data_IF_294106443660
#
_entry.id   IF_294106443660
#
_cell.length_a   1.000
_cell.length_b   1.000
_cell.length_c   1.000
_cell.angle_alpha   90.00
_cell.angle_beta   90.00
_cell.angle_gamma   90.00
#
_symmetry.space_group_name_H-M   'P 1'
#
loop_
_entity.id
_entity.type
_entity.pdbx_description
1 polymer ?
#
# COMPACT_ATOMS: atom_id res chain seq x y z
N UNK A 1 34.24 -64.02 27.83
CA UNK A 1 34.08 -63.02 29.15
C UNK A 1 33.68 -61.65 28.33
N UNK A 2 32.74 -61.21 28.83
CA UNK A 2 31.75 -60.12 28.35
C UNK A 2 32.32 -58.58 28.39
N UNK A 3 32.29 -57.73 27.37
CA UNK A 3 32.47 -56.04 28.01
C UNK A 3 31.27 -55.86 27.47
N UNK A 4 30.71 -55.21 28.38
CA UNK A 4 29.09 -54.27 27.80
C UNK A 4 30.41 -52.69 27.19
N UNK A 5 28.95 -52.71 26.12
CA UNK A 5 29.46 -51.58 25.85
C UNK A 5 27.49 -50.76 26.41
N UNK A 6 27.86 -49.23 26.62
CA UNK A 6 26.86 -48.92 27.10
C UNK A 6 26.13 -48.20 26.11
N UNK A 7 24.84 -48.42 26.25
CA UNK A 7 23.47 -47.76 25.84
C UNK A 7 23.54 -46.41 25.85
N UNK A 8 23.53 -45.33 25.26
CA UNK A 8 22.92 -44.13 25.55
C UNK A 8 21.94 -43.73 24.63
N UNK A 9 20.79 -43.18 24.98
CA UNK A 9 19.65 -42.94 24.33
C UNK A 9 19.95 -41.50 23.57
N UNK A 10 19.72 -41.72 22.11
CA UNK A 10 19.47 -40.51 21.48
C UNK A 10 17.97 -39.48 22.02
N UNK A 11 18.94 -38.03 22.28
CA UNK A 11 17.51 -37.17 22.92
C UNK A 11 17.13 -37.07 21.61
N UNK A 12 15.72 -36.58 21.60
CA UNK A 12 14.99 -36.41 20.00
C UNK A 12 15.19 -34.63 20.62
N UNK A 13 16.29 -33.99 19.30
CA UNK A 13 16.01 -33.00 19.69
C UNK A 13 14.96 -32.14 18.86
N UNK A 14 13.85 -31.82 19.95
CA UNK A 14 12.74 -31.01 18.96
C UNK A 14 13.20 -29.64 18.25
N UNK A 15 13.41 -29.82 16.56
CA UNK A 15 13.44 -28.61 15.96
C UNK A 15 12.37 -27.61 16.20
N UNK A 16 12.44 -26.66 17.17
CA UNK A 16 11.41 -25.40 17.40
C UNK A 16 11.18 -25.63 15.43
N UNK A 17 10.07 -25.01 14.66
CA UNK A 17 10.06 -24.31 13.72
C UNK A 17 10.28 -23.33 14.48
N UNK A 18 10.93 -22.44 13.34
CA UNK A 18 11.03 -21.00 13.30
C UNK A 18 9.15 -20.36 13.20
N UNK A 19 9.47 -19.73 14.76
CA UNK A 19 8.44 -18.73 14.43
C UNK A 19 8.01 -17.96 13.41
N UNK A 20 7.26 -17.97 12.29
CA UNK A 20 7.23 -17.19 11.65
C UNK A 20 6.94 -15.81 11.77
N UNK A 21 8.00 -14.37 11.46
CA UNK A 21 7.43 -13.24 11.99
C UNK A 21 6.06 -12.77 11.36
N UNK A 22 5.08 -12.94 12.12
CA UNK A 22 3.51 -12.42 12.49
C UNK A 22 3.33 -10.97 11.53
N UNK A 23 2.66 -10.92 10.16
CA UNK A 23 2.34 -9.85 9.54
C UNK A 23 3.14 -8.64 9.38
N UNK A 24 3.58 -8.03 8.40
CA UNK A 24 4.25 -6.71 8.46
C UNK A 24 3.33 -5.69 8.68
N UNK A 25 4.05 -4.51 10.22
CA UNK A 25 3.27 -4.37 11.09
C UNK A 25 2.62 -3.36 9.70
N UNK A 26 1.32 -2.69 10.37
CA UNK A 26 0.66 -1.78 9.19
C UNK A 26 1.01 -0.50 9.22
N UNK A 27 1.12 0.20 8.06
CA UNK A 27 1.45 1.43 7.68
C UNK A 27 1.80 2.29 8.66
N UNK A 28 2.81 2.23 9.12
CA UNK A 28 3.35 2.97 10.78
C UNK A 28 2.61 4.90 10.86
N UNK A 29 2.66 5.02 9.42
CA UNK A 29 2.42 6.30 9.05
C UNK A 29 0.44 6.39 9.78
N UNK A 30 0.31 5.36 9.37
CA UNK A 30 -1.56 5.50 9.46
C UNK A 30 -1.61 5.39 10.95
N UNK A 31 -0.93 5.22 11.76
CA UNK A 31 -1.47 5.39 13.27
C UNK A 31 -0.82 6.97 13.25
N UNK A 32 -0.72 7.48 12.88
CA UNK A 32 -0.46 9.17 12.59
C UNK A 32 -2.01 10.10 12.21
N UNK A 33 -2.48 9.54 11.55
CA UNK A 33 -3.75 9.49 10.95
C UNK A 33 -4.55 10.12 12.33
N UNK A 34 -5.42 11.72 12.41
CA UNK A 34 -5.73 12.36 13.51
C UNK A 34 -7.16 11.44 13.49
N UNK A 35 -7.15 11.59 15.24
CA UNK A 35 -8.55 10.53 15.65
C UNK A 35 -9.89 11.17 15.30
N UNK A 36 -10.81 10.54 14.98
CA UNK A 36 -12.11 10.58 14.96
C UNK A 36 -12.62 11.04 16.51
N UNK A 37 -12.84 12.66 15.85
CA UNK A 37 -13.37 13.52 17.05
C UNK A 37 -12.78 14.91 17.52
N UNK A 38 -11.84 15.40 16.58
CA UNK A 38 -11.25 16.99 16.38
C UNK A 38 -12.31 17.23 15.21
N UNK A 39 -11.94 19.00 15.13
CA UNK A 39 -12.06 19.68 13.99
C UNK A 39 -11.98 19.37 12.59
N UNK A 40 -12.92 18.31 11.79
CA UNK A 40 -12.78 17.64 10.53
C UNK A 40 -11.32 18.93 9.41
N UNK A 41 -12.05 19.93 9.83
CA UNK A 41 -11.42 20.85 8.73
C UNK A 41 -9.35 21.16 8.80
N UNK A 42 -9.14 20.96 10.08
CA UNK A 42 -7.79 20.70 11.14
C UNK A 42 -7.20 19.24 10.52
N UNK A 43 -8.09 18.38 10.52
CA UNK A 43 -7.74 16.91 10.60
C UNK A 43 -7.76 16.77 8.72
N UNK A 44 -8.30 17.11 7.86
CA UNK A 44 -7.98 16.90 6.48
C UNK A 44 -6.82 17.97 6.38
N UNK A 45 -6.49 19.40 6.87
CA UNK A 45 -5.00 20.18 6.52
C UNK A 45 -3.70 19.24 7.01
N UNK A 46 -3.97 18.70 8.26
CA UNK A 46 -3.39 17.87 8.62
C UNK A 46 -2.60 16.86 7.60
N UNK A 47 -4.11 15.92 7.25
CA UNK A 47 -3.66 14.93 6.02
C UNK A 47 -3.23 15.34 5.32
N UNK A 48 -3.39 16.12 4.90
CA UNK A 48 -2.95 16.79 3.50
C UNK A 48 -1.63 17.42 3.18
N UNK A 49 -1.23 17.45 4.57
CA UNK A 49 0.33 17.97 4.59
C UNK A 49 0.89 17.10 4.82
N UNK A 50 0.76 15.92 5.71
CA UNK A 50 1.23 14.48 5.54
C UNK A 50 1.40 14.21 4.12
N UNK A 51 0.54 14.47 3.37
CA UNK A 51 0.83 13.17 1.46
C UNK A 51 1.42 14.43 1.15
N UNK A 52 1.52 15.85 1.17
CA UNK A 52 2.54 16.15 0.54
C UNK A 52 4.09 16.47 0.73
N UNK A 53 4.44 16.11 2.32
CA UNK A 53 5.49 15.73 2.69
C UNK A 53 6.35 14.15 2.00
N UNK A 54 5.20 13.21 2.29
CA UNK A 54 5.44 11.94 1.32
C UNK A 54 4.85 11.59 -0.17
N UNK A 55 4.68 13.10 -1.11
CA UNK A 55 4.51 12.53 -2.50
C UNK A 55 5.89 12.74 -2.95
N UNK A 56 5.64 12.65 -4.42
CA UNK A 56 6.97 12.75 -5.05
C UNK A 56 7.26 13.92 -5.27
N UNK A 57 6.63 15.02 -5.77
CA UNK A 57 5.99 16.54 -5.97
C UNK A 57 5.09 16.79 -4.90
N UNK A 58 5.23 17.68 -3.89
CA UNK A 58 3.96 18.27 -3.35
C UNK A 58 2.89 18.86 -3.83
N UNK A 59 3.11 19.41 -4.70
CA UNK A 59 1.86 20.14 -6.14
C UNK A 59 1.52 19.20 -6.52
N UNK A 60 1.45 18.00 -6.62
CA UNK A 60 0.61 16.88 -7.34
C UNK A 60 -0.67 16.42 -5.80
N UNK A 61 -0.72 17.10 -4.65
CA UNK A 61 -1.71 16.78 -4.15
C UNK A 61 -2.08 18.27 -3.88
N UNK A 62 -3.42 18.31 -4.79
CA UNK A 62 -4.04 20.07 -4.34
C UNK A 62 -5.44 19.51 -4.58
N UNK A 63 -6.29 20.72 -4.06
CA UNK A 63 -7.96 20.22 -4.08
C UNK A 63 -8.30 21.60 -5.05
N UNK A 64 -7.46 22.75 -5.59
CA UNK A 64 -7.70 23.78 -6.46
C UNK A 64 -8.84 23.90 -7.04
N UNK A 65 -8.76 22.34 -8.36
CA UNK A 65 -9.85 22.18 -8.84
C UNK A 65 -10.88 21.50 -8.61
N UNK A 66 -11.23 21.37 -7.52
CA UNK A 66 -12.40 21.12 -6.63
C UNK A 66 -13.48 22.38 -6.78
N UNK A 67 -14.50 22.53 -7.79
CA UNK A 67 -15.08 23.81 -7.34
C UNK A 67 -16.24 23.16 -6.08
N UNK A 68 -15.72 23.69 -5.17
CA UNK A 68 -15.80 23.54 -3.59
C UNK A 68 -16.52 24.82 -3.03
N UNK A 69 -18.15 24.72 -2.57
CA UNK A 69 -18.15 25.99 -1.43
C UNK A 69 -17.27 25.54 -0.60
N UNK A 70 -16.75 27.01 0.37
CA UNK A 70 -15.46 27.09 0.76
C UNK A 70 -15.78 26.04 2.14
N UNK A 71 -14.87 25.27 2.01
CA UNK A 71 -13.95 23.82 3.03
C UNK A 71 -14.93 22.64 2.49
N UNK A 72 -16.12 22.31 1.75
CA UNK A 72 -16.80 21.32 2.04
C UNK A 72 -15.74 20.11 1.32
N UNK A 73 -14.92 19.95 0.65
CA UNK A 73 -13.85 19.00 0.20
C UNK A 73 -13.34 18.56 1.72
N UNK A 74 -12.76 20.20 2.48
CA UNK A 74 -11.88 19.81 3.96
C UNK A 74 -12.42 19.01 4.89
N UNK A 75 -14.31 19.40 5.13
CA UNK A 75 -15.14 18.45 5.81
C UNK A 75 -14.84 17.14 5.41
N UNK A 76 -15.28 16.66 4.22
CA UNK A 76 -15.66 15.52 3.87
C UNK A 76 -14.34 14.57 3.77
N UNK A 77 -13.15 15.22 3.48
CA UNK A 77 -11.69 14.89 4.08
C UNK A 77 -11.48 14.04 5.47
N UNK A 78 -11.82 15.76 6.21
CA UNK A 78 -12.01 15.09 7.56
C UNK A 78 -12.66 13.60 7.92
N UNK A 79 -13.75 13.91 7.77
CA UNK A 79 -14.87 12.82 7.96
C UNK A 79 -14.88 11.31 7.54
N UNK A 80 -14.28 11.50 6.43
CA UNK A 80 -14.57 9.54 5.73
C UNK A 80 -13.26 9.22 5.60
N UNK A 81 -12.08 10.12 5.18
CA UNK A 81 -10.58 9.74 4.78
C UNK A 81 -9.97 8.44 5.79
N UNK A 82 -10.33 8.41 6.54
CA UNK A 82 -9.84 6.90 7.92
C UNK A 82 -10.68 5.73 6.96
N UNK A 83 -11.77 5.73 6.66
CA UNK A 83 -13.02 4.73 6.10
C UNK A 83 -12.17 4.45 4.61
N UNK A 84 -12.10 5.24 4.00
CA UNK A 84 -11.52 5.46 2.29
C UNK A 84 -9.88 4.77 2.82
N UNK A 85 -9.33 4.84 3.21
CA UNK A 85 -7.67 4.56 3.63
C UNK A 85 -8.06 3.22 3.74
N UNK A 86 -8.88 3.07 4.64
CA UNK A 86 -8.86 1.20 5.60
C UNK A 86 -9.02 0.47 4.61
N UNK A 87 -10.32 0.34 3.32
CA UNK A 87 -10.57 -0.16 1.99
C UNK A 87 -9.38 -0.43 1.45
N UNK A 88 -8.66 1.08 1.19
CA UNK A 88 -7.60 0.91 0.53
C UNK A 88 -6.20 0.11 0.99
N UNK A 89 -6.09 -0.07 2.31
CA UNK A 89 -5.04 -0.77 3.13
C UNK A 89 -5.44 -1.89 2.94
N UNK A 90 -7.12 -2.28 2.80
CA UNK A 90 -7.66 -4.04 2.63
C UNK A 90 -7.39 -4.25 1.13
N UNK A 91 -7.54 -3.54 0.25
CA UNK A 91 -6.98 -4.12 -1.00
C UNK A 91 -5.31 -4.38 -0.96
N UNK A 92 -4.80 -3.49 -0.01
CA UNK A 92 -3.12 -3.86 -0.53
C UNK A 92 -2.59 -4.87 0.07
N UNK A 93 -3.58 -5.27 1.44
CA UNK A 93 -2.98 -6.34 2.06
C UNK A 93 -3.69 -7.63 1.54
N UNK A 94 -4.88 -7.81 0.63
CA UNK A 94 -4.78 -9.27 -0.18
C UNK A 94 -3.95 -9.30 -1.08
N UNK A 95 -4.05 -7.91 -1.54
CA UNK A 95 -2.59 -8.12 -3.30
C UNK A 95 -1.36 -8.51 -2.39
N UNK A 96 -0.99 -8.06 -1.63
CA UNK A 96 0.67 -8.54 -0.83
C UNK A 96 0.48 -9.88 -0.25
N UNK A 97 -0.98 -10.78 -0.10
CA UNK A 97 -1.22 -12.06 0.52
C UNK A 97 -0.65 -12.92 -0.66
N UNK A 98 -0.27 -12.34 -1.27
CA UNK A 98 0.68 -13.93 -2.48
C UNK A 98 1.77 -13.91 -2.32
N UNK A 99 2.65 -12.96 -1.69
CA UNK A 99 4.23 -12.82 -1.69
C UNK A 99 4.51 -13.70 -0.48
N UNK A 100 5.40 -13.92 -0.40
CA UNK A 100 6.26 -15.04 0.87
C UNK A 100 6.49 -13.76 1.79
N UNK A 101 6.42 -13.59 3.19
CA UNK A 101 6.72 -12.65 3.60
C UNK A 101 7.70 -12.25 3.72
N UNK A 102 8.45 -12.40 3.37
CA UNK A 102 10.53 -12.10 3.28
C UNK A 102 10.65 -11.47 2.35
N UNK A 103 10.20 -11.49 1.64
CA UNK A 103 9.98 -10.82 0.41
C UNK A 103 9.04 -9.53 0.02
N UNK A 104 8.13 -9.22 1.19
CA UNK A 104 7.05 -8.08 1.39
C UNK A 104 7.77 -7.26 1.34
N UNK A 105 7.83 -6.03 0.29
CA UNK A 105 9.05 -5.06 0.58
C UNK A 105 7.71 -4.22 1.34
N UNK A 106 8.29 -3.31 2.26
CA UNK A 106 7.70 -1.97 3.41
C UNK A 106 6.32 -1.31 2.52
N UNK A 107 5.41 -1.39 2.51
CA UNK A 107 4.34 -0.59 1.53
C UNK A 107 3.74 0.11 2.02
N UNK A 108 3.16 1.50 1.97
CA UNK A 108 2.29 2.10 2.55
C UNK A 108 1.11 2.77 1.64
N UNK A 109 0.11 2.42 1.57
CA UNK A 109 -0.74 3.26 1.01
C UNK A 109 -1.78 4.59 1.58
N UNK A 110 -2.35 5.56 0.82
CA UNK A 110 -3.11 6.13 1.57
C UNK A 110 -4.04 6.89 0.06
N UNK A 111 -4.90 7.48 -0.16
CA UNK A 111 -6.25 8.11 -0.44
C UNK A 111 -5.43 9.49 -0.97
N UNK A 112 -5.78 9.90 -1.69
CA UNK A 112 -4.95 11.56 -1.86
C UNK A 112 -5.77 11.84 -2.93
N UNK A 113 -6.46 13.58 -3.06
CA UNK A 113 -6.81 14.12 -4.20
C UNK A 113 -5.35 14.44 -4.81
N UNK A 114 -5.52 13.66 -6.12
CA UNK A 114 -4.51 14.02 -7.38
C UNK A 114 -4.85 15.21 -8.70
N UNK A 115 -3.75 16.59 -8.12
CA UNK A 115 -4.21 17.25 -9.07
C UNK A 115 -4.47 16.81 -10.65
N UNK A 116 -5.25 17.08 -11.46
CA UNK A 116 -5.54 16.52 -12.94
C UNK A 116 -4.69 16.54 -13.89
N UNK A 117 -3.72 18.04 -13.46
CA UNK A 117 -2.80 18.43 -14.53
C UNK A 117 -1.66 17.78 -14.64
N UNK A 118 -1.83 16.36 -13.64
CA UNK A 118 -0.83 15.65 -13.40
C UNK A 118 -0.91 14.24 -14.14
N UNK A 119 -2.21 13.71 -14.93
CA UNK A 119 -2.63 13.18 -15.68
C UNK A 119 -2.44 11.81 -15.21
N UNK A 120 -2.68 11.64 -13.96
CA UNK A 120 -2.64 10.26 -13.20
C UNK A 120 -3.54 10.14 -12.57
N UNK A 121 -4.22 8.94 -11.57
CA UNK A 121 -5.47 8.44 -11.05
C UNK A 121 -4.26 7.75 -9.67
N UNK A 122 -3.38 7.48 -9.52
CA UNK A 122 -2.33 7.21 -8.49
C UNK A 122 -0.82 7.50 -9.29
N UNK A 123 -0.15 7.33 -8.25
CA UNK A 123 1.54 7.04 -8.27
C UNK A 123 2.00 6.35 -6.90
N UNK A 124 3.44 5.86 -7.19
CA UNK A 124 3.97 5.64 -6.07
C UNK A 124 5.18 6.62 -6.22
N UNK A 125 5.40 6.26 -4.51
CA UNK A 125 6.98 7.02 -4.11
C UNK A 125 7.93 6.40 -3.42
N UNK A 126 8.98 6.08 -3.69
CA UNK A 126 10.19 4.98 -3.76
C UNK A 126 10.75 5.41 -2.30
N UNK A 127 10.42 6.23 -1.53
CA UNK A 127 10.68 6.81 0.10
C UNK A 127 10.76 5.03 0.86
N UNK A 128 11.14 5.54 2.03
CA UNK A 128 11.08 4.09 2.96
C UNK A 128 10.17 4.85 3.87
N UNK A 129 8.81 3.71 4.28
CA UNK A 129 8.30 2.59 3.44
C UNK A 129 7.85 3.58 2.33
N UNK A 130 8.10 2.67 1.08
CA UNK A 130 7.03 3.17 -0.09
C UNK A 130 6.18 3.50 -0.25
N UNK A 131 5.46 4.34 -0.81
CA UNK A 131 3.85 5.17 -0.47
C UNK A 131 3.64 5.27 -2.03
N UNK A 132 2.34 4.33 -1.98
CA UNK A 132 1.24 4.27 -2.97
C UNK A 132 0.16 5.49 -2.41
N UNK A 133 0.09 6.13 -3.82
CA UNK A 133 -0.89 7.61 -3.50
C UNK A 133 -2.49 6.99 -4.49
N UNK A 134 -2.92 7.05 -4.02
CA UNK A 134 -4.77 6.59 -5.24
C UNK A 134 -5.59 7.78 -5.00
N UNK A 135 -6.03 8.52 -6.04
CA UNK A 135 -6.94 9.13 -5.92
C UNK A 135 -8.28 8.71 -6.04
N UNK A 136 -9.23 8.37 -5.20
CA UNK A 136 -10.56 7.38 -5.20
C UNK A 136 -11.94 7.87 -5.82
N UNK A 137 -11.53 9.71 -5.83
CA UNK A 137 -12.10 10.49 -5.88
C UNK A 137 -12.40 10.64 -7.39
N UNK A 138 -11.61 9.93 -8.55
CA UNK A 138 -11.42 10.42 -10.08
C UNK A 138 -12.03 8.68 -10.45
N UNK A 139 -11.82 7.39 -9.58
CA UNK A 139 -12.10 6.25 -10.58
C UNK A 139 -13.08 5.72 -9.31
N UNK A 140 -14.26 4.58 -9.92
CA UNK A 140 -14.93 3.41 -9.08
C UNK A 140 -14.39 2.98 -8.18
N UNK A 141 -14.89 2.33 -7.14
CA UNK A 141 -14.45 1.36 -6.05
C UNK A 141 -14.28 -0.06 -6.74
N UNK A 142 -15.17 -0.29 -7.39
CA UNK A 142 -14.64 -1.61 -8.20
C UNK A 142 -13.51 -1.50 -9.21
N UNK A 143 -12.77 -0.23 -9.30
CA UNK A 143 -11.48 -0.10 -10.44
C UNK A 143 -10.49 -0.86 -9.11
N UNK A 144 -10.63 0.03 -8.19
CA UNK A 144 -9.49 0.63 -6.98
C UNK A 144 -8.02 -0.81 -6.90
N UNK A 145 -8.88 -2.27 -6.71
CA UNK A 145 -7.97 -2.84 -6.60
C UNK A 145 -7.01 -2.81 -7.94
N UNK A 146 -7.35 -2.89 -9.19
CA UNK A 146 -6.52 -2.65 -10.66
C UNK A 146 -5.49 -1.99 -9.93
N UNK A 147 -6.14 -0.45 -9.86
CA UNK A 147 -5.28 0.53 -9.43
C UNK A 147 -4.18 0.08 -8.78
N UNK A 148 -4.48 -0.08 -7.35
CA UNK A 148 -3.69 -0.57 -6.17
C UNK A 148 -2.23 -1.66 -6.87
N UNK A 149 -3.04 -2.55 -7.61
CA UNK A 149 -2.03 -3.39 -8.07
C UNK A 149 -1.09 -2.86 -9.09
N UNK A 150 -1.32 -1.82 -9.82
CA UNK A 150 -0.46 -1.23 -10.85
C UNK A 150 0.37 -0.29 -9.98
N UNK A 151 0.17 0.32 -8.94
CA UNK A 151 0.95 1.10 -8.19
C UNK A 151 1.63 -0.30 -7.33
N UNK A 152 1.06 -0.86 -6.74
CA UNK A 152 1.99 -2.05 -5.75
C UNK A 152 3.48 -2.70 -6.88
N UNK A 153 3.03 -2.41 -8.06
CA UNK A 153 3.93 -3.29 -9.54
C UNK A 153 5.17 -2.46 -9.41
N UNK A 154 4.65 -0.97 -9.10
CA UNK A 154 5.91 -0.29 -9.28
C UNK A 154 7.25 -0.27 -8.13
N UNK A 155 6.66 0.04 -6.86
CA UNK A 155 6.60 -0.57 -5.47
C UNK A 155 7.68 -1.77 -5.11
N UNK A 156 7.14 -3.04 -6.15
CA UNK A 156 7.79 -3.92 -6.20
C UNK A 156 9.39 -4.22 -7.18
N UNK A 157 8.97 -3.42 -8.22
CA UNK A 157 10.02 -3.13 -8.98
C UNK A 157 10.90 -2.43 -8.39
N UNK A 158 10.73 -1.58 -7.70
CA UNK A 158 11.62 -0.28 -7.36
C UNK A 158 12.11 0.65 -8.42
N UNK A 159 11.09 0.59 -9.31
CA UNK A 159 11.24 2.01 -10.66
C UNK A 159 9.51 2.23 -11.23
N UNK A 160 9.94 3.44 -11.65
CA UNK A 160 8.55 4.22 -12.43
C UNK A 160 8.30 3.88 -13.39
N UNK A 161 8.67 3.34 -14.23
CA UNK A 161 8.90 2.78 -15.52
C UNK A 161 7.86 1.15 -15.92
N UNK A 162 7.37 1.29 -16.84
CA UNK A 162 7.06 -0.30 -16.87
C UNK A 162 7.72 -1.68 -18.06
N UNK A 163 9.11 -1.87 -17.47
CA UNK A 163 10.11 -2.51 -17.68
C UNK A 163 9.71 -4.06 -17.19
N UNK A 164 10.67 -4.99 -17.62
CA UNK A 164 10.35 -6.30 -17.58
C UNK A 164 9.79 -6.52 -15.91
N UNK A 165 10.95 -5.85 -15.03
CA UNK A 165 10.30 -6.41 -13.41
C UNK A 165 8.87 -6.05 -13.09
N UNK A 166 8.46 -4.79 -13.39
CA UNK A 166 7.20 -4.09 -13.72
C UNK A 166 6.25 -5.45 -14.18
N UNK A 167 6.05 -5.45 -15.41
CA UNK A 167 5.48 -6.63 -16.42
C UNK A 167 5.67 -7.73 -15.53
N UNK A 168 6.29 -8.34 -15.11
CA UNK A 168 6.75 -9.31 -13.99
C UNK A 168 5.68 -9.31 -12.74
N UNK A 169 5.68 -7.91 -12.01
CA UNK A 169 4.77 -7.79 -10.91
C UNK A 169 3.73 -7.98 -11.22
N UNK A 170 3.21 -6.77 -11.85
CA UNK A 170 2.04 -6.61 -12.49
C UNK A 170 0.94 -7.98 -12.86
N UNK A 171 1.44 -8.86 -13.86
CA UNK A 171 0.87 -10.45 -14.31
C UNK A 171 1.18 -11.32 -12.70
N UNK A 172 1.86 -11.01 -11.89
CA UNK A 172 1.86 -11.92 -10.79
C UNK A 172 0.88 -11.59 -9.89
N UNK A 173 0.53 -10.23 -10.13
CA UNK A 173 -0.56 -9.73 -8.95
C UNK A 173 -2.03 -9.77 -9.64
N UNK A 174 -2.17 -9.73 -11.05
CA UNK A 174 -3.01 -9.83 -11.61
C UNK A 174 -3.78 -11.11 -11.67
N UNK A 175 -2.56 -12.12 -11.88
CA UNK A 175 -3.26 -13.68 -11.60
C UNK A 175 -3.22 -13.87 -9.85
N UNK A 176 -2.85 -13.56 -9.36
CA UNK A 176 -3.24 -13.94 -8.20
C UNK A 176 -4.96 -13.41 -7.64
N UNK A 177 -5.10 -12.24 -8.24
CA UNK A 177 -6.58 -11.58 -7.60
C UNK A 177 -7.76 -11.79 -8.79
N UNK A 178 -7.37 -12.75 -9.61
CA UNK A 178 -8.38 -12.80 -10.60
C UNK A 178 -8.87 -11.28 -11.88
N UNK A 179 -7.61 -10.82 -11.39
CA UNK A 179 -8.00 -9.24 -12.22
C UNK A 179 -7.17 -9.50 -13.88
N UNK A 180 -7.42 -8.65 -14.68
CA UNK A 180 -7.42 -8.66 -15.80
C UNK A 180 -6.10 -8.31 -15.95
N UNK A 181 -5.13 -8.76 -16.53
CA UNK A 181 -3.59 -8.01 -16.83
C UNK A 181 -3.63 -7.80 -18.05
N UNK A 182 -3.13 -6.70 -17.92
CA UNK A 182 -3.02 -5.63 -18.54
C UNK A 182 -2.45 -5.88 -19.80
N UNK A 183 -2.42 -5.52 -21.29
CA UNK A 183 -1.38 -5.41 -22.34
C UNK A 183 -0.44 -5.27 -22.43
N UNK A 184 0.54 -6.11 -22.82
CA UNK A 184 2.07 -5.46 -22.93
C UNK A 184 2.37 -4.56 -23.41
N UNK A 185 1.87 -3.85 -23.72
CA UNK A 185 2.22 -2.23 -24.66
C UNK A 185 1.62 -1.35 -23.50
N UNK A 186 1.63 -0.80 -22.37
CA UNK A 186 1.36 0.55 -21.71
C UNK A 186 2.57 1.12 -21.81
N UNK A 187 3.03 1.73 -22.89
CA UNK A 187 3.57 2.76 -22.52
C UNK A 187 3.17 4.32 -22.54
#
# INVERSE_FOLDING_TARGET
MTRDLRHEPFQNRRLSAPTEPSALPPATYWQQAPTPGDDPVLRATQYLSLLRDLAVQPGWISLDHIADPPGAALIWIGDHIHAVNQQLNAILNDLLACFVVSQRSEIQIFAAPIAPQTGVDGFCSDRSPTTLMVDPGRIVPADWPGLVAHELAHGVAGASGHGDEFAGAIAHLCLAQDLPVPAPNLD
#
